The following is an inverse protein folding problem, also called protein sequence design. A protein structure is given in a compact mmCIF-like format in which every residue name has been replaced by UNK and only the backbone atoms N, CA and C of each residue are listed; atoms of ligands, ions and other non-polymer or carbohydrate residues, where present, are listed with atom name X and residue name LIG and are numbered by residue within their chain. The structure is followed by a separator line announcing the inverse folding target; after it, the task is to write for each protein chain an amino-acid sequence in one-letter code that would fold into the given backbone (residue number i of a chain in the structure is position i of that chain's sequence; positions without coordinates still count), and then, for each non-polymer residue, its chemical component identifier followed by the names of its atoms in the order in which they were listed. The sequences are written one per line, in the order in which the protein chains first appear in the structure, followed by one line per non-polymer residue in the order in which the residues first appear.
data_IF_525872325357
#
_entry.id   IF_525872325357
#
_cell.length_a   1.000
_cell.length_b   1.000
_cell.length_c   1.000
_cell.angle_alpha   90.00
_cell.angle_beta   90.00
_cell.angle_gamma   90.00
#
_symmetry.space_group_name_H-M   'P 1'
#
loop_
_entity.id
_entity.type
_entity.pdbx_description
1 polymer ?
#
# COMPACT_ATOMS: atom_id res chain seq x y z
N UNK A 1 24.42 6.38 1.81
CA UNK A 1 23.61 5.16 0.76
C UNK A 1 22.32 5.27 1.69
N UNK A 2 21.10 4.67 0.63
CA UNK A 2 19.70 4.79 0.99
C UNK A 2 19.19 3.93 2.36
N UNK A 3 18.84 5.06 2.54
CA UNK A 3 18.17 5.14 4.13
C UNK A 3 19.24 6.48 5.28
N UNK A 4 19.80 6.88 5.06
CA UNK A 4 20.66 7.73 5.30
C UNK A 4 20.56 9.58 5.22
N UNK A 5 20.72 10.06 6.09
CA UNK A 5 20.89 11.66 5.93
C UNK A 5 22.47 12.13 5.40
N UNK A 6 22.09 12.78 4.51
CA UNK A 6 23.69 13.06 3.92
C UNK A 6 23.81 14.50 3.44
N UNK A 7 24.85 14.96 3.79
CA UNK A 7 25.48 16.64 2.74
C UNK A 7 25.95 16.52 1.91
N UNK A 8 25.23 16.79 0.72
CA UNK A 8 26.20 17.04 -0.24
C UNK A 8 25.99 18.52 -1.10
N UNK A 9 27.56 18.87 -1.52
CA UNK A 9 27.28 20.62 -2.02
C UNK A 9 26.35 21.48 -0.96
N UNK A 10 26.79 21.39 0.34
CA UNK A 10 25.97 22.28 1.09
C UNK A 10 24.61 21.90 1.69
N UNK A 11 23.84 20.97 0.34
CA UNK A 11 22.55 20.56 0.52
C UNK A 11 22.43 19.44 1.70
N UNK A 12 21.72 18.97 2.50
CA UNK A 12 21.00 18.01 3.36
C UNK A 12 19.92 17.27 2.73
N UNK A 13 20.41 16.28 2.42
CA UNK A 13 19.24 14.72 1.54
C UNK A 13 19.01 13.86 2.43
N UNK A 14 17.83 13.69 3.19
CA UNK A 14 16.88 13.25 4.05
C UNK A 14 16.24 11.82 3.34
N UNK A 15 17.48 10.62 3.38
CA UNK A 15 16.64 9.49 2.66
C UNK A 15 16.35 8.61 3.77
N UNK A 16 15.48 9.07 5.01
CA UNK A 16 14.72 8.21 5.75
C UNK A 16 13.56 7.43 4.93
N UNK A 17 13.86 5.98 5.18
CA UNK A 17 12.72 5.14 4.68
C UNK A 17 11.82 4.89 4.58
N UNK A 18 11.37 4.89 6.27
CA UNK A 18 10.24 4.90 7.11
C UNK A 18 9.80 5.97 7.61
N UNK A 19 9.49 7.16 7.22
CA UNK A 19 9.15 8.02 7.68
C UNK A 19 7.90 8.43 8.48
N UNK A 20 6.71 7.57 8.61
CA UNK A 20 5.63 7.57 9.38
C UNK A 20 5.81 6.94 11.23
N UNK A 21 7.21 5.72 10.89
CA UNK A 21 7.71 5.27 11.81
C UNK A 21 8.04 5.92 12.90
N UNK A 22 8.20 7.32 12.28
CA UNK A 22 8.86 8.59 13.38
C UNK A 22 7.79 9.50 14.00
N UNK A 23 6.36 9.26 13.52
CA UNK A 23 5.20 9.62 13.96
C UNK A 23 4.14 8.29 14.30
N UNK A 24 4.59 7.41 14.94
CA UNK A 24 4.18 6.49 15.07
C UNK A 24 2.13 6.51 15.55
N UNK A 25 2.09 6.98 16.64
CA UNK A 25 0.75 7.20 17.34
C UNK A 25 -0.19 7.81 15.76
N UNK A 26 -0.24 8.67 14.90
CA UNK A 26 -1.08 9.52 14.55
C UNK A 26 -0.52 8.88 13.25
N UNK A 27 0.35 7.98 12.55
CA UNK A 27 0.37 7.20 11.67
C UNK A 27 -0.12 5.78 11.34
N UNK A 28 -0.39 5.35 13.00
CA UNK A 28 -0.79 3.91 13.47
C UNK A 28 -2.55 4.29 13.14
N UNK A 29 -3.00 5.53 13.77
CA UNK A 29 -4.24 6.13 13.80
C UNK A 29 -5.27 5.83 12.49
N UNK A 30 -4.25 6.82 11.54
CA UNK A 30 -4.65 7.09 10.26
C UNK A 30 -4.43 5.69 9.27
N UNK A 31 -3.95 4.79 9.17
CA UNK A 31 -3.65 3.68 8.71
C UNK A 31 -4.52 2.67 9.49
N UNK A 32 -4.77 2.60 10.88
CA UNK A 32 -5.84 1.77 11.23
C UNK A 32 -7.32 1.70 10.56
N UNK A 33 -7.55 3.42 10.27
CA UNK A 33 -8.79 4.07 10.00
C UNK A 33 -9.01 3.58 8.31
N UNK A 34 -7.77 3.73 7.54
CA UNK A 34 -8.09 3.26 6.02
C UNK A 34 -8.08 2.15 5.81
N UNK A 35 -7.71 0.71 6.50
CA UNK A 35 -8.14 -0.17 6.86
C UNK A 35 -9.32 -0.87 6.66
N UNK A 36 -9.51 -0.08 8.51
CA UNK A 36 -10.91 -0.60 8.96
C UNK A 36 -12.13 0.14 7.57
N UNK A 37 -12.10 1.48 6.81
CA UNK A 37 -12.68 1.63 5.73
C UNK A 37 -12.78 0.62 4.71
N UNK A 38 -11.69 -0.12 4.71
CA UNK A 38 -11.52 -0.88 3.16
C UNK A 38 -12.20 -1.94 3.18
N UNK A 39 -11.88 -2.33 4.71
CA UNK A 39 -12.67 -3.77 4.93
C UNK A 39 -13.96 -3.73 5.25
N UNK A 40 -14.52 -2.89 5.83
CA UNK A 40 -15.84 -2.39 5.38
C UNK A 40 -16.18 -2.06 4.37
N UNK A 41 -15.94 -1.81 3.52
CA UNK A 41 -16.31 -1.23 2.09
C UNK A 41 -16.31 -2.79 1.44
N UNK A 42 -15.25 -3.64 1.45
CA UNK A 42 -15.47 -4.90 0.93
C UNK A 42 -16.45 -6.22 1.28
N UNK A 43 -16.72 -5.79 2.67
CA UNK A 43 -17.89 -6.60 3.81
C UNK A 43 -19.11 -6.44 3.26
N UNK A 44 -19.76 -7.70 2.86
CA UNK A 44 -21.10 -7.35 2.09
C UNK A 44 -21.91 -7.78 3.20
N UNK A 45 -22.80 -8.28 3.91
CA UNK A 45 -23.43 -8.94 5.25
C UNK A 45 -22.85 -10.00 6.03
N UNK A 46 -21.58 -9.49 6.47
CA UNK A 46 -21.05 -10.31 7.53
C UNK A 46 -19.85 -11.10 6.54
N UNK A 47 -19.97 -10.79 5.15
CA UNK A 47 -18.99 -12.11 3.97
C UNK A 47 -17.99 -10.84 3.21
N UNK A 48 -16.67 -10.82 3.25
CA UNK A 48 -16.12 -10.54 2.42
C UNK A 48 -16.26 -10.81 1.06
N UNK A 49 -16.75 -9.68 0.26
CA UNK A 49 -17.09 -9.76 -1.46
C UNK A 49 -16.15 -8.70 -2.36
N UNK A 50 -15.57 -9.58 -3.00
CA UNK A 50 -14.20 -9.27 -4.11
C UNK A 50 -14.78 -9.04 -5.39
N UNK A 51 -15.85 -7.94 -5.78
CA UNK A 51 -16.23 -7.74 -6.64
C UNK A 51 -15.41 -7.34 -7.91
N UNK A 52 -14.49 -8.24 -8.76
CA UNK A 52 -13.31 -7.89 -9.87
C UNK A 52 -14.23 -6.55 -10.78
N UNK A 53 -15.36 -6.45 -10.96
CA UNK A 53 -15.86 -5.43 -11.62
C UNK A 53 -15.59 -3.68 -11.11
N UNK A 54 -15.55 -3.89 -9.60
CA UNK A 54 -15.65 -3.00 -8.66
C UNK A 54 -14.24 -2.40 -8.95
N UNK A 55 -13.77 -0.60 -9.18
CA UNK A 55 -12.56 -0.15 -9.51
C UNK A 55 -11.93 -0.34 -8.44
N UNK A 56 -12.38 -0.23 -7.23
CA UNK A 56 -11.88 -0.11 -6.03
C UNK A 56 -11.03 -1.38 -5.70
N UNK A 57 -11.60 -2.64 -5.95
CA UNK A 57 -11.25 -4.16 -5.16
C UNK A 57 -10.50 -4.54 -6.75
N UNK A 58 -10.33 -4.09 -7.55
CA UNK A 58 -9.94 -4.35 -9.02
C UNK A 58 -8.33 -3.54 -8.89
N UNK A 59 -8.18 -2.53 -8.24
CA UNK A 59 -7.03 -2.10 -7.99
C UNK A 59 -6.81 -2.32 -6.82
N UNK A 60 -6.82 -2.69 -5.83
CA UNK A 60 -6.55 -3.29 -4.78
C UNK A 60 -5.88 -4.76 -4.87
N UNK A 61 -6.80 -5.63 -5.45
CA UNK A 61 -6.48 -7.01 -5.32
C UNK A 61 -5.36 -7.40 -6.02
N UNK A 62 -4.29 -7.72 -5.54
CA UNK A 62 -2.68 -7.97 -6.64
C UNK A 62 -2.27 -9.45 -6.58
N UNK A 63 -2.99 -10.30 -5.79
CA UNK A 63 -3.20 -12.03 -6.38
C UNK A 63 -4.45 -12.54 -6.11
N UNK A 64 -5.07 -13.59 -6.69
CA UNK A 64 -5.71 -14.41 -6.19
C UNK A 64 -5.81 -15.82 -6.84
N UNK A 65 -6.37 -17.15 -6.24
CA UNK A 65 -5.92 -18.20 -6.61
C UNK A 65 -4.58 -18.75 -7.31
N UNK A 66 -3.56 -18.47 -6.43
CA UNK A 66 -2.28 -18.38 -7.14
C UNK A 66 -1.97 -17.32 -8.30
N UNK A 67 -2.37 -16.81 -8.87
CA UNK A 67 -2.16 -15.65 -10.33
C UNK A 67 -1.93 -14.32 -9.21
N UNK A 68 -0.97 -13.51 -9.73
CA UNK A 68 -0.72 -12.34 -10.07
C UNK A 68 -1.72 -11.79 -10.66
N UNK A 69 -2.79 -10.69 -10.23
CA UNK A 69 -3.66 -10.59 -11.44
C UNK A 69 -4.10 -8.91 -11.44
N UNK A 70 -3.25 -7.72 -10.42
CA UNK A 70 -3.26 -6.21 -10.65
C UNK A 70 -2.05 -6.20 -11.97
N UNK A 71 -2.45 -5.74 -12.39
CA UNK A 71 -1.79 -4.99 -13.64
C UNK A 71 -0.43 -4.81 -13.45
N UNK A 72 -0.22 -3.37 -12.27
CA UNK A 72 1.09 -2.92 -12.22
C UNK A 72 1.81 -3.65 -11.46
N UNK A 73 1.56 -4.73 -10.86
CA UNK A 73 2.68 -6.06 -10.01
C UNK A 73 2.75 -7.00 -11.35
N UNK A 74 2.23 -7.05 -12.30
CA UNK A 74 2.60 -7.82 -13.57
C UNK A 74 3.64 -6.91 -14.45
N UNK A 75 3.30 -6.10 -14.64
CA UNK A 75 4.00 -5.10 -15.34
C UNK A 75 5.46 -5.25 -14.73
N UNK A 76 5.51 -4.44 -13.43
CA UNK A 76 6.57 -4.33 -12.34
C UNK A 76 7.83 -5.80 -11.84
N UNK A 77 7.06 -6.78 -12.37
CA UNK A 77 7.57 -7.90 -12.01
C UNK A 77 7.85 -8.54 -13.85
N UNK A 78 7.35 -8.19 -14.81
CA UNK A 78 8.05 -8.26 -16.24
C UNK A 78 7.47 -9.90 -16.59
N UNK A 79 5.92 -10.19 -16.10
CA UNK A 79 5.37 -11.37 -16.39
C UNK A 79 4.10 -11.10 -17.04
N UNK A 80 4.11 -10.12 -17.89
CA UNK A 80 3.07 -9.24 -19.18
C UNK A 80 3.34 -10.48 -20.48
#
# INVERSE_FOLDING_TARGET
VPGEVAVKHHVTIIGIKNIPGMLPTSSTWMFANNVYNLVNYITKKGKIVLDKKDEIVSSILTTIDGKVVHEGAKEAMKIK
#
